data_IF_707143466764
#
_entry.id   IF_707143466764
#
_cell.length_a   1.000
_cell.length_b   1.000
_cell.length_c   1.000
_cell.angle_alpha   90.00
_cell.angle_beta   90.00
_cell.angle_gamma   90.00
#
_symmetry.space_group_name_H-M   'P 1'
#
loop_
_entity.id
_entity.type
_entity.pdbx_description
1 polymer ?
#
# COMPACT_ATOMS: atom_id res chain seq x y z
N UNK A 1 -53.63 -48.23 64.39
CA UNK A 1 -52.30 -48.08 63.63
C UNK A 1 -51.46 -47.07 63.93
N UNK A 2 -50.59 -46.58 64.19
CA UNK A 2 -49.70 -45.50 64.87
C UNK A 2 -49.14 -44.52 63.44
N UNK A 3 -49.26 -43.24 64.69
CA UNK A 3 -48.99 -42.39 63.73
C UNK A 3 -47.68 -41.91 63.73
N UNK A 4 -46.49 -42.80 63.69
CA UNK A 4 -44.98 -42.95 63.53
C UNK A 4 -44.56 -43.29 62.08
N UNK A 5 -45.99 -43.47 61.32
CA UNK A 5 -45.43 -44.39 59.85
C UNK A 5 -45.64 -43.26 58.82
N UNK A 6 -45.74 -41.74 59.05
CA UNK A 6 -45.87 -40.78 57.92
C UNK A 6 -44.68 -40.00 57.83
N UNK A 7 -43.86 -39.82 59.15
CA UNK A 7 -43.08 -38.51 59.20
C UNK A 7 -41.84 -39.30 59.05
N UNK A 8 -41.50 -40.03 58.64
CA UNK A 8 -40.30 -40.89 58.58
C UNK A 8 -40.24 -41.11 56.72
N UNK A 9 -40.67 -40.71 56.06
CA UNK A 9 -40.90 -40.62 54.52
C UNK A 9 -41.20 -39.22 53.76
N UNK A 10 -41.18 -38.43 54.25
CA UNK A 10 -40.70 -37.22 54.26
C UNK A 10 -39.33 -36.09 54.82
N UNK A 11 -39.11 -36.67 55.98
CA UNK A 11 -37.28 -37.16 56.06
C UNK A 11 -36.55 -37.42 54.87
N UNK A 12 -37.00 -38.72 54.60
CA UNK A 12 -36.31 -39.63 53.76
C UNK A 12 -36.27 -38.98 52.00
N UNK A 13 -37.31 -38.31 52.14
CA UNK A 13 -37.18 -37.35 50.67
C UNK A 13 -36.48 -36.08 50.38
N UNK A 14 -36.36 -35.52 51.50
CA UNK A 14 -35.44 -34.41 51.39
C UNK A 14 -34.03 -34.77 51.52
N UNK A 15 -33.66 -35.52 52.52
CA UNK A 15 -32.18 -36.10 52.39
C UNK A 15 -31.79 -37.35 51.30
N UNK A 16 -32.71 -37.53 50.30
CA UNK A 16 -32.39 -38.22 48.85
C UNK A 16 -32.58 -37.09 47.89
N UNK A 17 -33.08 -35.68 47.52
CA UNK A 17 -32.95 -34.90 47.05
C UNK A 17 -31.57 -34.55 47.32
N UNK A 18 -30.79 -33.84 48.59
CA UNK A 18 -29.71 -33.46 49.26
C UNK A 18 -28.43 -34.45 48.37
N UNK A 19 -28.86 -35.54 48.58
CA UNK A 19 -27.64 -37.15 48.10
C UNK A 19 -27.90 -36.63 46.46
N UNK A 20 -28.84 -36.57 45.63
CA UNK A 20 -28.60 -36.45 44.15
C UNK A 20 -28.21 -35.38 43.89
N UNK A 21 -28.34 -34.38 45.06
CA UNK A 21 -27.64 -32.89 44.00
C UNK A 21 -25.89 -32.77 44.48
N UNK A 22 -25.69 -33.94 45.65
CA UNK A 22 -24.64 -33.80 45.72
C UNK A 22 -23.56 -34.45 45.47
N UNK A 23 -24.51 -35.96 44.18
CA UNK A 23 -23.43 -37.20 43.91
C UNK A 23 -23.16 -36.13 42.27
N UNK A 24 -23.44 -35.37 41.71
CA UNK A 24 -23.18 -34.44 40.79
C UNK A 24 -21.95 -34.30 41.27
N UNK A 25 -21.20 -33.62 42.33
CA UNK A 25 -20.41 -33.04 43.01
C UNK A 25 -18.86 -33.80 43.78
N UNK A 26 -18.03 -34.30 43.06
CA UNK A 26 -16.37 -34.87 43.37
C UNK A 26 -16.28 -35.99 43.71
N UNK A 27 -16.23 -36.99 42.45
CA UNK A 27 -14.81 -37.97 42.97
C UNK A 27 -14.47 -38.59 41.31
N UNK A 28 -13.08 -38.06 41.51
CA UNK A 28 -12.44 -38.27 41.17
C UNK A 28 -11.73 -39.78 40.18
N UNK A 29 -10.89 -39.84 39.48
CA UNK A 29 -9.15 -39.02 39.39
C UNK A 29 -8.87 -39.85 38.31
N UNK A 30 -7.75 -39.10 37.85
CA UNK A 30 -6.59 -39.50 37.28
C UNK A 30 -5.88 -37.79 36.82
N UNK A 31 -4.38 -37.61 36.99
CA UNK A 31 -4.18 -36.55 36.16
C UNK A 31 -2.98 -37.00 35.07
N UNK A 32 -2.70 -36.64 34.20
CA UNK A 32 -1.50 -37.03 33.23
C UNK A 32 -0.68 -35.65 33.17
N UNK A 33 0.65 -36.21 33.66
CA UNK A 33 1.30 -35.43 33.82
C UNK A 33 1.85 -33.86 33.17
N UNK A 34 2.52 -32.80 34.12
CA UNK A 34 2.87 -31.66 33.75
C UNK A 34 3.87 -31.90 32.76
N UNK A 35 3.99 -31.42 31.48
CA UNK A 35 4.92 -31.37 30.61
C UNK A 35 5.41 -29.68 30.92
N UNK A 36 6.45 -29.84 31.61
CA UNK A 36 7.08 -28.29 31.76
C UNK A 36 7.77 -27.93 29.74
N UNK A 37 6.95 -26.66 29.59
CA UNK A 37 7.26 -25.64 28.40
C UNK A 37 8.59 -24.78 28.87
N UNK A 38 9.34 -26.11 28.04
CA UNK A 38 10.60 -25.07 27.95
C UNK A 38 10.61 -23.94 27.08
N UNK A 39 10.23 -22.71 26.95
CA UNK A 39 10.20 -21.56 25.97
C UNK A 39 11.41 -22.25 25.18
N UNK A 40 11.03 -22.50 24.09
CA UNK A 40 12.22 -23.18 23.03
C UNK A 40 12.19 -21.50 22.03
N UNK A 41 13.45 -20.62 22.17
CA UNK A 41 13.89 -19.85 21.77
C UNK A 41 14.27 -19.99 20.24
N UNK A 42 13.41 -19.62 19.49
CA UNK A 42 14.46 -20.03 18.25
C UNK A 42 15.66 -18.82 17.87
N UNK A 43 16.55 -19.52 17.48
CA UNK A 43 17.84 -18.82 17.16
C UNK A 43 17.77 -18.14 16.21
N UNK A 44 17.29 -18.30 15.05
CA UNK A 44 16.63 -17.41 14.14
C UNK A 44 15.91 -15.99 14.09
N UNK A 45 15.67 -15.56 15.04
CA UNK A 45 15.17 -14.82 15.36
C UNK A 45 15.56 -13.60 15.39
N UNK A 46 16.70 -13.56 15.21
CA UNK A 46 18.10 -12.36 15.43
C UNK A 46 18.58 -12.40 13.74
N UNK A 47 17.92 -13.28 13.07
CA UNK A 47 18.26 -13.31 11.60
C UNK A 47 17.52 -12.77 10.32
N UNK A 48 16.34 -12.83 10.86
CA UNK A 48 14.85 -12.63 9.56
C UNK A 48 14.26 -11.07 10.17
N UNK A 49 14.61 -10.03 10.44
CA UNK A 49 13.70 -9.04 10.22
C UNK A 49 13.86 -8.16 8.58
N UNK A 50 13.35 -9.06 7.48
CA UNK A 50 12.52 -8.77 6.74
C UNK A 50 11.75 -9.45 6.35
N UNK A 51 10.40 -9.21 6.70
CA UNK A 51 9.24 -9.81 6.33
C UNK A 51 8.95 -10.06 4.91
N UNK A 52 9.22 -10.92 4.45
CA UNK A 52 8.87 -12.08 3.35
C UNK A 52 9.06 -13.47 3.70
N UNK A 53 7.45 -14.10 3.54
CA UNK A 53 6.94 -15.35 3.28
C UNK A 53 7.86 -16.13 1.86
N UNK A 54 8.88 -16.47 2.05
CA UNK A 54 9.25 -17.19 0.39
C UNK A 54 8.36 -18.25 -0.10
N UNK A 55 7.49 -18.89 0.84
CA UNK A 55 6.71 -19.87 0.40
C UNK A 55 5.29 -19.35 0.03
N UNK A 56 4.80 -18.32 0.34
CA UNK A 56 3.81 -17.79 0.33
C UNK A 56 2.86 -18.11 -1.38
N UNK A 57 1.88 -18.04 -1.54
CA UNK A 57 0.65 -18.48 -2.61
C UNK A 57 1.12 -16.87 -3.47
N UNK A 58 0.57 -16.24 -2.82
CA UNK A 58 0.18 -14.92 -3.19
C UNK A 58 1.37 -14.03 -2.56
N UNK A 59 3.11 -13.89 -3.18
CA UNK A 59 4.15 -13.56 -2.64
C UNK A 59 4.25 -11.75 -2.76
N UNK A 60 3.65 -11.46 -3.93
CA UNK A 60 3.45 -9.27 -3.70
C UNK A 60 2.55 -9.14 -3.02
N UNK A 61 1.06 -9.72 -2.00
CA UNK A 61 0.48 -9.19 -1.55
C UNK A 61 0.61 -9.23 0.07
N UNK A 62 0.51 -8.04 0.36
CA UNK A 62 -0.14 -7.68 1.62
C UNK A 62 -1.16 -7.90 2.05
N UNK A 63 -2.22 -8.39 2.69
CA UNK A 63 -3.39 -8.79 3.78
C UNK A 63 -3.55 -8.11 5.07
N UNK A 64 -4.64 -6.97 4.84
CA UNK A 64 -5.00 -6.27 6.40
C UNK A 64 -6.32 -7.63 6.71
N UNK A 65 -6.20 -7.61 7.84
CA UNK A 65 -7.15 -8.29 8.64
C UNK A 65 -8.05 -7.73 9.23
N UNK A 66 -9.15 -7.10 9.04
CA UNK A 66 -10.26 -6.60 10.09
C UNK A 66 -11.02 -7.07 10.63
N UNK A 67 -11.39 -7.15 11.87
CA UNK A 67 -12.41 -7.82 12.89
C UNK A 67 -13.99 -7.25 12.53
N UNK A 68 -14.66 -8.00 11.90
CA UNK A 68 -15.77 -7.75 12.45
C UNK A 68 -16.70 -7.30 13.77
N UNK A 69 -17.55 -7.34 14.01
CA UNK A 69 -17.80 -6.90 15.03
C UNK A 69 -18.35 -8.31 15.94
N UNK A 70 -19.39 -8.59 15.53
CA UNK A 70 -19.55 -10.48 15.37
C UNK A 70 -17.93 -11.61 15.99
N UNK A 71 -17.17 -11.03 14.97
CA UNK A 71 -15.96 -11.58 15.58
C UNK A 71 -15.34 -11.09 16.87
N UNK A 72 -15.39 -9.52 17.27
CA UNK A 72 -15.31 -9.28 18.46
C UNK A 72 -16.49 -9.89 19.61
N UNK A 73 -17.32 -9.57 19.37
CA UNK A 73 -18.40 -10.28 20.23
C UNK A 73 -17.97 -12.38 20.39
N UNK A 74 -17.93 -12.69 19.55
CA UNK A 74 -17.59 -13.97 19.52
C UNK A 74 -16.07 -14.66 20.28
N UNK A 75 -15.26 -13.60 20.46
CA UNK A 75 -13.88 -13.82 21.13
C UNK A 75 -14.14 -13.33 22.40
N UNK A 76 -15.30 -12.54 22.79
CA UNK A 76 -15.09 -11.92 23.87
C UNK A 76 -16.19 -13.02 25.00
N UNK A 77 -17.10 -13.99 24.30
CA UNK A 77 -17.75 -15.09 24.43
C UNK A 77 -17.00 -16.11 24.82
N UNK A 78 -15.97 -16.46 23.46
CA UNK A 78 -15.11 -17.39 24.54
C UNK A 78 -14.19 -17.03 25.35
N UNK A 79 -13.56 -16.14 26.09
CA UNK A 79 -13.41 -15.28 27.38
C UNK A 79 -13.54 -15.58 28.38
N UNK A 80 -15.50 -14.91 28.01
CA UNK A 80 -16.19 -15.02 29.41
C UNK A 80 -16.62 -17.02 29.25
N UNK A 81 -16.89 -18.11 28.53
CA UNK A 81 -17.01 -18.80 28.98
C UNK A 81 -15.87 -19.73 29.04
N UNK A 82 -14.52 -19.58 28.78
CA UNK A 82 -13.23 -20.20 29.64
C UNK A 82 -13.79 -19.84 30.70
N UNK A 83 -13.53 -18.65 31.62
CA UNK A 83 -13.46 -18.03 32.64
C UNK A 83 -14.00 -18.81 33.53
N UNK A 84 -15.80 -19.00 32.89
CA UNK A 84 -16.73 -20.24 33.71
C UNK A 84 -16.24 -21.35 34.19
N UNK A 85 -16.27 -22.03 32.76
CA UNK A 85 -15.73 -23.58 33.09
C UNK A 85 -14.45 -23.53 33.96
N UNK A 86 -13.24 -22.40 33.75
CA UNK A 86 -12.67 -22.85 34.65
C UNK A 86 -12.42 -22.81 35.96
N UNK A 87 -13.56 -22.20 36.37
CA UNK A 87 -13.91 -22.25 37.61
C UNK A 87 -14.40 -23.49 38.28
N UNK A 88 -15.16 -24.27 37.22
CA UNK A 88 -14.91 -25.90 37.32
C UNK A 88 -14.17 -26.97 37.07
N UNK A 89 -12.96 -26.30 37.09
CA UNK A 89 -11.73 -27.14 36.59
C UNK A 89 -11.63 -27.72 34.90
N UNK A 90 -12.74 -27.11 33.99
CA UNK A 90 -12.69 -27.57 32.85
C UNK A 90 -11.52 -26.54 31.98
N UNK A 91 -10.84 -26.93 30.88
CA UNK A 91 -10.04 -26.11 29.96
C UNK A 91 -10.37 -26.68 28.98
N UNK A 92 -11.36 -25.51 28.05
CA UNK A 92 -12.05 -25.70 27.29
C UNK A 92 -12.68 -23.87 27.15
N UNK A 93 -12.45 -23.59 25.47
CA UNK A 93 -13.03 -22.54 24.92
C UNK A 93 -11.98 -21.38 24.73
N UNK A 94 -10.41 -21.61 24.89
CA UNK A 94 -9.52 -21.11 24.43
C UNK A 94 -9.45 -20.57 23.00
N UNK A 95 -9.40 -19.51 22.61
CA UNK A 95 -9.57 -18.88 21.23
C UNK A 95 -8.43 -18.61 20.84
N UNK A 96 -7.44 -18.84 21.01
CA UNK A 96 -6.30 -18.95 20.35
C UNK A 96 -5.61 -20.12 19.82
N UNK A 97 -5.85 -21.15 19.61
CA UNK A 97 -6.17 -22.01 18.64
C UNK A 97 -7.02 -21.77 17.37
N UNK A 98 -7.87 -20.86 17.36
CA UNK A 98 -9.04 -20.45 16.39
C UNK A 98 -8.43 -19.24 15.74
N UNK A 99 -8.22 -18.08 16.33
CA UNK A 99 -7.11 -17.20 16.05
C UNK A 99 -5.75 -17.51 15.19
N UNK A 100 -5.04 -18.10 16.05
CA UNK A 100 -3.58 -18.50 15.47
C UNK A 100 -3.86 -19.42 14.17
N UNK A 101 -4.66 -20.57 13.90
CA UNK A 101 -5.11 -21.11 12.97
C UNK A 101 -5.59 -20.11 11.78
N UNK A 102 -6.77 -19.48 11.92
CA UNK A 102 -6.75 -18.44 10.72
C UNK A 102 -5.17 -17.86 9.97
N UNK A 103 -4.83 -17.34 11.60
CA UNK A 103 -3.65 -16.33 11.26
C UNK A 103 -2.71 -17.19 10.35
N UNK A 104 -2.49 -18.40 10.58
CA UNK A 104 -1.60 -19.21 9.90
C UNK A 104 -2.13 -19.61 8.91
N UNK A 105 -3.39 -19.79 8.45
CA UNK A 105 -4.21 -19.99 6.91
C UNK A 105 -3.57 -18.95 6.54
N UNK A 106 -3.78 -18.13 7.01
CA UNK A 106 -3.34 -16.24 5.81
C UNK A 106 -1.98 -16.34 5.37
N UNK A 107 -1.04 -16.56 6.53
CA UNK A 107 0.32 -16.06 6.24
C UNK A 107 0.98 -17.31 5.43
N UNK A 108 0.23 -18.52 5.23
CA UNK A 108 0.70 -19.65 4.25
C UNK A 108 0.60 -19.24 3.04
N UNK A 109 -0.39 -17.67 2.85
CA UNK A 109 -1.09 -17.58 1.19
C UNK A 109 -0.74 -16.40 0.86
N UNK A 110 -0.34 -15.49 1.93
CA UNK A 110 -0.03 -14.43 1.72
C UNK A 110 1.46 -13.80 2.37
N UNK A 111 1.86 -12.44 1.53
CA UNK A 111 3.78 -12.33 1.65
C UNK A 111 3.77 -11.68 3.46
N UNK A 112 2.45 -10.49 3.21
CA UNK A 112 2.48 -10.19 4.85
C UNK A 112 0.86 -10.24 5.65
N UNK A 113 0.64 -10.44 6.62
CA UNK A 113 -0.37 -10.29 6.72
C UNK A 113 -0.14 -9.67 8.12
N UNK A 114 -1.30 -8.37 8.53
CA UNK A 114 -1.73 -7.91 9.66
C UNK A 114 -2.74 -7.35 9.67
N UNK A 115 -2.79 -6.97 11.74
CA UNK A 115 -4.46 -6.98 11.58
C UNK A 115 -4.75 -4.93 11.20
N UNK A 116 -5.79 -4.84 10.89
CA UNK A 116 -5.74 -3.32 10.70
C UNK A 116 -7.70 -2.90 11.26
N UNK A 117 -7.14 -1.59 11.84
CA UNK A 117 -8.74 -1.39 12.34
C UNK A 117 -9.67 -1.55 11.22
N UNK A 118 -9.51 -0.55 10.61
CA UNK A 118 -10.02 0.12 9.19
C UNK A 118 -9.63 -0.11 8.01
N UNK A 119 -10.17 0.31 6.35
CA UNK A 119 -9.72 0.45 5.29
C UNK A 119 -8.11 1.45 5.38
N UNK A 120 -8.72 2.63 5.65
CA UNK A 120 -7.72 3.57 5.75
C UNK A 120 -6.33 3.35 6.67
N UNK A 121 -6.52 2.26 8.09
CA UNK A 121 -5.31 1.88 8.54
C UNK A 121 -4.56 0.61 7.48
N UNK A 122 -5.64 0.08 6.74
CA UNK A 122 -5.14 -0.75 5.72
C UNK A 122 -4.38 -0.01 4.94
N UNK A 123 -4.40 0.94 4.64
CA UNK A 123 -3.88 2.06 3.31
C UNK A 123 -2.48 2.34 4.16
N UNK A 124 -2.45 3.13 5.01
CA UNK A 124 -1.45 3.67 5.83
C UNK A 124 -0.17 2.16 5.72
N UNK A 125 -0.70 1.12 6.25
CA UNK A 125 0.42 0.05 6.55
C UNK A 125 0.89 -0.51 4.73
N UNK A 126 -0.03 0.19 3.67
CA UNK A 126 0.48 -0.60 2.77
C UNK A 126 0.17 -1.44 2.10
N UNK A 127 -1.19 -1.77 2.77
CA UNK A 127 -1.95 -3.62 2.25
C UNK A 127 -2.42 -3.30 0.65
N UNK A 128 -2.21 -4.55 0.17
CA UNK A 128 -2.69 -4.22 -1.02
C UNK A 128 -4.17 -4.93 -1.23
N UNK A 129 -4.54 -5.51 -0.28
CA UNK A 129 -6.27 -6.12 0.06
C UNK A 129 -6.39 -6.10 1.34
N UNK A 130 -8.14 -6.19 1.65
CA UNK A 130 -8.56 -6.28 3.07
C UNK A 130 -9.38 -7.59 3.06
N UNK A 131 -9.25 -8.49 4.21
CA UNK A 131 -10.33 -9.22 4.45
C UNK A 131 -11.06 -9.22 5.33
N UNK A 132 -12.16 -8.73 5.69
CA UNK A 132 -12.99 -9.02 7.03
C UNK A 132 -13.58 -10.03 7.55
N UNK A 133 -12.99 -10.34 8.76
CA UNK A 133 -12.82 -11.78 9.29
C UNK A 133 -14.21 -11.35 10.25
N UNK A 134 -15.36 -12.39 9.32
CA UNK A 134 -16.75 -12.69 10.60
C UNK A 134 -16.55 -14.11 11.30
N UNK A 135 -17.22 -13.83 12.43
CA UNK A 135 -17.14 -14.90 12.86
C UNK A 135 -18.78 -15.33 13.81
N UNK A 136 -19.34 -16.54 13.80
CA UNK A 136 -20.17 -17.15 15.04
C UNK A 136 -20.38 -18.68 15.04
N UNK A 137 -20.39 -18.13 16.72
CA UNK A 137 -20.12 -19.47 17.73
C UNK A 137 -20.97 -19.61 18.19
N UNK A 138 -21.23 -20.96 18.25
CA UNK A 138 -23.00 -21.22 19.28
C UNK A 138 -22.33 -22.63 19.70
N UNK A 139 -22.21 -22.53 20.92
CA UNK A 139 -22.04 -22.88 22.09
C UNK A 139 -23.01 -24.06 22.66
N UNK A 140 -23.67 -25.35 22.57
CA UNK A 140 -24.15 -26.79 22.93
C UNK A 140 -23.65 -26.84 24.47
N UNK A 141 -24.94 -26.89 25.46
CA UNK A 141 -25.00 -26.97 26.89
C UNK A 141 -25.04 -28.15 27.15
N UNK A 142 -25.82 -28.58 26.53
CA UNK A 142 -26.50 -30.35 27.11
C UNK A 142 -26.38 -31.07 26.00
N UNK A 143 -26.64 -32.55 26.42
CA UNK A 143 -26.59 -33.59 25.32
C UNK A 143 -27.51 -33.99 24.05
N UNK A 144 -27.35 -33.49 23.05
CA UNK A 144 -28.03 -33.29 21.76
C UNK A 144 -28.09 -31.98 21.14
N UNK A 145 -27.58 -31.40 22.03
CA UNK A 145 -27.36 -29.47 21.37
C UNK A 145 -25.69 -29.62 20.48
N UNK A 146 -25.77 -28.80 19.44
CA UNK A 146 -24.64 -28.73 18.69
C UNK A 146 -24.03 -27.71 19.20
N UNK A 147 -22.47 -27.71 19.15
CA UNK A 147 -21.64 -26.42 18.86
C UNK A 147 -21.34 -26.53 17.96
N UNK A 148 -21.20 -25.31 17.21
CA UNK A 148 -20.89 -24.55 15.69
C UNK A 148 -20.12 -23.88 15.96
N UNK A 149 -19.12 -23.95 14.73
CA UNK A 149 -18.28 -22.44 14.48
C UNK A 149 -18.63 -22.34 13.12
N UNK A 150 -18.76 -21.09 12.88
CA UNK A 150 -18.73 -20.16 11.55
C UNK A 150 -17.30 -19.30 11.55
N UNK A 151 -17.10 -19.12 10.09
CA UNK A 151 -16.32 -18.47 10.19
C UNK A 151 -16.09 -17.81 8.66
N UNK A 152 -16.34 -16.40 8.19
CA UNK A 152 -16.28 -15.83 6.95
C UNK A 152 -15.21 -15.24 6.84
N UNK A 153 -14.59 -14.81 5.68
CA UNK A 153 -13.47 -13.45 5.09
C UNK A 153 -14.73 -13.13 4.22
N UNK A 154 -14.45 -11.84 4.01
CA UNK A 154 -14.96 -11.37 3.17
C UNK A 154 -14.03 -10.58 2.47
N UNK A 155 -13.25 -10.86 0.97
CA UNK A 155 -12.01 -10.33 0.41
C UNK A 155 -12.27 -8.92 -0.16
N UNK A 156 -11.95 -7.72 -0.19
CA UNK A 156 -12.14 -6.65 -1.16
C UNK A 156 -10.90 -6.12 -1.19
N UNK A 157 -10.71 -5.13 -2.11
CA UNK A 157 -9.28 -4.42 -2.95
C UNK A 157 -9.85 -3.06 -1.87
N UNK A 158 -8.66 -2.18 -2.11
CA UNK A 158 -8.56 -0.62 -1.91
C UNK A 158 -9.42 0.33 -2.07
N UNK A 159 -10.45 0.04 -3.35
CA UNK A 159 -11.26 0.53 -3.66
C UNK A 159 -12.61 0.42 -3.12
N UNK A 160 -13.00 -0.56 -2.36
CA UNK A 160 -14.15 -1.38 -1.50
C UNK A 160 -14.75 -2.19 -2.31
N UNK A 161 -13.77 -2.72 -2.98
CA UNK A 161 -14.80 -3.37 -4.43
C UNK A 161 -14.45 -5.26 -3.85
N UNK A 162 -16.01 -5.85 -3.77
CA UNK A 162 -15.76 -7.16 -3.25
C UNK A 162 -14.96 -8.27 -3.79
N UNK A 163 -13.84 -8.42 -3.71
CA UNK A 163 -13.29 -9.82 -4.31
C UNK A 163 -13.55 -11.31 -4.53
N UNK A 164 -14.19 -11.37 -3.29
CA UNK A 164 -15.17 -13.11 -2.67
C UNK A 164 -15.10 -12.99 -1.41
N UNK A 165 -15.67 -14.53 -0.73
CA UNK A 165 -16.39 -14.53 0.06
C UNK A 165 -15.75 -15.99 0.81
N UNK A 166 -14.90 -16.63 1.54
CA UNK A 166 -15.04 -17.95 2.00
C UNK A 166 -15.67 -18.13 3.46
N UNK A 167 -16.38 -19.20 2.99
CA UNK A 167 -17.26 -19.28 4.84
C UNK A 167 -16.34 -20.59 4.88
N UNK A 168 -16.83 -20.83 6.02
CA UNK A 168 -16.85 -22.17 6.17
C UNK A 168 -17.65 -22.50 7.77
N UNK A 169 -18.60 -23.84 7.85
CA UNK A 169 -19.38 -24.09 9.03
C UNK A 169 -18.85 -25.65 9.53
N UNK A 170 -18.37 -25.90 10.77
CA UNK A 170 -18.40 -26.90 11.64
C UNK A 170 -19.03 -27.03 12.34
N UNK A 171 -19.67 -28.33 12.98
CA UNK A 171 -20.51 -28.99 13.69
C UNK A 171 -20.18 -30.02 14.38
N UNK A 172 -20.79 -29.98 15.87
CA UNK A 172 -20.34 -31.59 16.85
C UNK A 172 -21.41 -31.30 17.54
N UNK A 173 -21.99 -32.66 17.39
CA UNK A 173 -23.09 -32.70 18.69
C UNK A 173 -23.04 -32.99 20.23
N UNK A 174 -23.57 -32.76 21.06
CA UNK A 174 -23.16 -33.09 22.36
C UNK A 174 -23.24 -34.57 22.76
N UNK A 175 -22.08 -35.30 22.65
CA UNK A 175 -22.49 -36.75 23.12
C UNK A 175 -22.79 -36.65 24.83
N UNK A 176 -23.82 -38.06 25.05
CA UNK A 176 -24.43 -38.42 25.95
C UNK A 176 -23.23 -39.84 26.50
N UNK A 177 -22.64 -39.07 27.95
CA UNK A 177 -23.01 -37.94 28.49
C UNK A 177 -22.45 -37.14 28.20
N UNK A 178 -23.00 -35.77 28.60
CA UNK A 178 -22.54 -34.15 27.95
C UNK A 178 -21.13 -33.54 28.12
N UNK A 179 -20.58 -33.33 27.16
CA UNK A 179 -19.03 -32.74 27.35
C UNK A 179 -19.02 -31.92 26.48
N UNK A 180 -17.58 -30.88 27.06
CA UNK A 180 -17.47 -29.48 26.28
C UNK A 180 -17.00 -29.86 24.82
N UNK A 181 -17.24 -29.71 23.70
CA UNK A 181 -17.11 -30.26 22.24
C UNK A 181 -16.27 -29.14 21.31
N UNK A 182 -16.10 -28.14 21.91
CA UNK A 182 -15.28 -26.71 21.12
C UNK A 182 -14.42 -26.75 20.35
N UNK A 183 -13.43 -27.56 21.37
CA UNK A 183 -11.97 -27.54 20.96
C UNK A 183 -11.75 -28.41 20.43
N UNK A 184 -12.34 -29.84 19.63
CA UNK A 184 -12.91 -30.98 19.00
C UNK A 184 -13.12 -29.95 17.71
N UNK A 185 -14.20 -29.04 17.64
CA UNK A 185 -14.88 -28.42 16.45
C UNK A 185 -13.81 -27.82 15.51
N UNK A 186 -12.79 -26.79 16.58
CA UNK A 186 -11.75 -25.72 15.75
C UNK A 186 -11.31 -26.17 14.97
N UNK A 187 -10.66 -27.59 14.92
CA UNK A 187 -9.78 -27.89 14.06
C UNK A 187 -10.59 -28.29 12.41
N UNK A 188 -11.86 -28.81 12.28
CA UNK A 188 -12.75 -28.90 11.38
C UNK A 188 -13.39 -27.27 11.08
N UNK A 189 -13.56 -26.65 11.32
CA UNK A 189 -13.66 -25.23 11.30
C UNK A 189 -12.76 -24.40 10.41
N UNK A 190 -11.71 -24.67 10.67
CA UNK A 190 -10.01 -24.26 10.40
C UNK A 190 -9.76 -24.78 9.04
N UNK A 191 -10.06 -26.73 9.16
CA UNK A 191 -9.70 -27.08 8.10
C UNK A 191 -10.79 -26.52 6.63
N UNK A 192 -12.12 -26.42 6.82
CA UNK A 192 -13.06 -26.13 6.39
C UNK A 192 -12.75 -24.79 5.76
N UNK A 193 -12.42 -23.81 6.41
CA UNK A 193 -11.85 -22.73 6.04
C UNK A 193 -11.28 -22.58 4.67
N UNK A 194 -9.97 -22.92 4.83
CA UNK A 194 -8.67 -23.56 4.38
C UNK A 194 -8.95 -24.01 2.69
N UNK A 195 -9.93 -24.99 2.96
CA UNK A 195 -10.24 -25.87 2.02
C UNK A 195 -11.27 -24.72 0.98
N UNK A 196 -11.93 -24.40 1.59
CA UNK A 196 -12.84 -23.20 0.68
C UNK A 196 -12.18 -22.03 0.27
N UNK A 197 -11.41 -21.77 0.70
CA UNK A 197 -10.39 -20.57 0.63
C UNK A 197 -9.42 -20.74 -0.60
N UNK A 198 -8.96 -22.33 -0.78
CA UNK A 198 -7.95 -22.72 -2.08
C UNK A 198 -8.79 -22.78 -3.21
N UNK A 199 -9.84 -24.10 -3.24
CA UNK A 199 -10.96 -24.01 -3.82
C UNK A 199 -11.68 -23.07 -4.34
N UNK A 200 -11.86 -21.77 -4.14
CA UNK A 200 -12.69 -20.65 -4.60
C UNK A 200 -11.69 -19.77 -6.18
N UNK A 201 -12.17 -20.71 -6.99
CA UNK A 201 -11.60 -20.31 -8.11
C UNK A 201 -12.07 -18.56 -8.10
N UNK A 202 -13.46 -18.19 -8.51
CA UNK A 202 -13.42 -16.80 -8.54
C UNK A 202 -13.02 -15.85 -7.42
N UNK A 203 -12.32 -15.92 -6.28
CA UNK A 203 -11.36 -15.31 -5.82
C UNK A 203 -10.11 -15.75 -6.22
N UNK A 204 -9.77 -16.80 -6.52
CA UNK A 204 -8.57 -16.90 -7.02
C UNK A 204 -7.91 -16.42 -8.49
N UNK A 205 -8.67 -16.02 -9.44
CA UNK A 205 -8.47 -15.63 -10.11
C UNK A 205 -8.56 -14.04 -9.82
N UNK A 206 -9.24 -13.14 -9.25
CA UNK A 206 -9.29 -12.05 -8.52
C UNK A 206 -7.51 -11.75 -7.63
N UNK A 207 -7.61 -12.74 -6.59
CA UNK A 207 -6.23 -12.31 -6.00
C UNK A 207 -5.15 -12.34 -7.47
N UNK A 208 -5.04 -12.96 -8.11
CA UNK A 208 -4.01 -13.54 -8.82
C UNK A 208 -3.76 -11.88 -10.03
N UNK A 209 -4.91 -11.65 -10.42
CA UNK A 209 -5.26 -10.10 -11.13
C UNK A 209 -4.76 -9.07 -10.49
N UNK A 210 -4.52 -9.05 -8.77
CA UNK A 210 -4.18 -8.01 -7.97
C UNK A 210 -2.71 -8.45 -7.98
N UNK A 211 -2.22 -9.74 -7.83
CA UNK A 211 -1.11 -10.06 -7.72
C UNK A 211 0.14 -9.86 -9.10
N UNK A 212 -0.52 -9.64 -9.93
CA UNK A 212 0.09 -9.22 -11.20
C UNK A 212 0.08 -8.05 -10.98
N UNK A 213 -0.69 -7.37 -10.37
CA UNK A 213 -1.10 -5.53 -10.60
C UNK A 213 -2.03 -5.19 -11.99
N UNK A 214 -2.12 -4.09 -12.17
CA UNK A 214 -2.66 -4.00 -13.50
C UNK A 214 -2.16 -4.70 -14.43
N UNK A 215 -3.06 -5.34 -15.69
CA UNK A 215 -3.14 -6.26 -16.29
C UNK A 215 -2.47 -4.53 -17.47
N UNK A 216 -1.07 -4.50 -17.87
CA UNK A 216 -1.46 -3.57 -19.08
C UNK A 216 -2.05 -4.45 -20.28
N UNK A 217 -3.17 -3.91 -20.17
CA UNK A 217 -3.71 -4.33 -21.74
C UNK A 217 -3.17 -4.50 -22.83
N UNK A 218 -2.65 -5.63 -23.08
CA UNK A 218 -1.65 -6.00 -24.35
C UNK A 218 -1.75 -5.26 -25.12
N UNK A 219 -0.47 -4.45 -25.25
CA UNK A 219 -0.54 -3.20 -26.23
C UNK A 219 -0.81 -3.38 -27.56
N UNK A 220 -2.39 -2.59 -28.48
CA UNK A 220 -3.01 -3.62 -29.14
C UNK A 220 -1.58 -3.46 -30.23
N UNK A 221 -1.44 -4.80 -31.28
CA UNK A 221 -0.71 -5.07 -32.05
C UNK A 221 -0.79 -4.00 -33.27
N UNK A 222 -1.70 -3.47 -33.10
CA UNK A 222 -1.71 -1.90 -34.07
C UNK A 222 -1.35 -0.74 -33.51
N UNK A 223 -0.90 -1.13 -31.81
CA UNK A 223 -0.41 0.49 -30.84
C UNK A 223 1.11 1.28 -31.97
N UNK A 224 2.03 0.01 -32.98
CA UNK A 224 3.07 0.65 -33.67
C UNK A 224 2.40 1.66 -34.38
N UNK A 225 0.96 1.68 -34.81
CA UNK A 225 0.50 2.93 -35.64
C UNK A 225 0.69 4.23 -34.40
N UNK A 226 0.66 3.97 -33.19
CA UNK A 226 0.08 5.08 -32.24
C UNK A 226 1.46 5.35 -31.61
N UNK A 227 2.45 4.78 -31.74
CA UNK A 227 4.05 4.88 -31.20
C UNK A 227 4.29 6.10 -31.15
N UNK A 228 5.03 7.06 -30.42
CA UNK A 228 5.81 7.94 -30.75
C UNK A 228 7.13 7.44 -30.68
N UNK A 229 7.44 6.24 -31.52
CA UNK A 229 8.90 6.17 -31.89
C UNK A 229 8.88 7.00 -33.15
N UNK A 230 9.88 8.28 -32.17
CA UNK A 230 11.05 8.90 -32.78
C UNK A 230 12.12 8.18 -32.93
N UNK A 231 12.83 8.16 -33.95
CA UNK A 231 14.13 7.29 -34.01
C UNK A 231 14.51 7.63 -33.01
N UNK A 232 15.25 6.68 -31.80
CA UNK A 232 16.41 7.00 -31.08
C UNK A 232 16.97 8.42 -31.57
N UNK A 233 17.43 8.32 -32.76
CA UNK A 233 18.19 9.48 -33.09
C UNK A 233 17.21 10.96 -32.80
N UNK A 234 16.34 11.48 -32.79
CA UNK A 234 15.26 12.18 -32.40
C UNK A 234 14.58 12.19 -31.09
N UNK A 235 14.89 11.73 -30.12
CA UNK A 235 14.77 12.14 -28.84
C UNK A 235 16.17 13.18 -27.96
N UNK A 236 15.52 14.05 -28.00
CA UNK A 236 16.35 15.23 -26.62
C UNK A 236 15.77 15.46 -25.67
N UNK A 237 16.98 16.07 -24.88
CA UNK A 237 16.77 16.05 -23.23
C UNK A 237 17.50 17.18 -22.97
N UNK A 238 16.60 17.93 -22.08
CA UNK A 238 17.56 19.08 -20.88
C UNK A 238 17.22 18.92 -20.03
N UNK A 239 18.28 18.78 -18.90
CA UNK A 239 18.73 18.34 -18.10
C UNK A 239 18.87 19.41 -17.06
N UNK A 240 18.39 19.80 -15.96
CA UNK A 240 18.70 21.06 -15.28
C UNK A 240 18.61 20.84 -13.52
N UNK A 241 20.29 20.91 -12.90
CA UNK A 241 20.03 20.45 -11.66
C UNK A 241 20.63 22.03 -10.92
N UNK A 242 19.70 22.88 -10.48
CA UNK A 242 20.54 24.09 -9.55
C UNK A 242 20.45 23.70 -7.64
N UNK A 243 21.71 23.61 -7.75
CA UNK A 243 21.76 23.62 -5.66
C UNK A 243 22.23 24.75 -5.06
N UNK A 244 23.04 25.91 -5.42
CA UNK A 244 24.40 26.33 -5.36
C UNK A 244 23.41 28.11 -5.27
N UNK A 245 22.28 27.51 -4.79
CA UNK A 245 21.90 29.20 -4.08
C UNK A 245 22.24 29.69 -3.12
N UNK A 246 22.60 31.48 -3.34
CA UNK A 246 23.32 32.00 -2.34
C UNK A 246 22.28 32.24 -1.18
N UNK A 247 20.68 31.98 -1.10
CA UNK A 247 19.81 31.89 -0.08
C UNK A 247 18.94 30.54 -0.40
N UNK A 248 19.21 29.86 0.49
CA UNK A 248 18.27 28.40 0.83
C UNK A 248 18.94 27.59 -0.41
N UNK A 249 20.28 27.43 -0.45
CA UNK A 249 20.91 26.14 -0.73
C UNK A 249 20.18 24.85 -0.94
N UNK A 250 20.42 23.77 -1.76
CA UNK A 250 19.50 22.56 -2.05
C UNK A 250 20.46 21.18 -2.43
N UNK A 251 20.35 20.46 -1.69
CA UNK A 251 21.31 19.29 -1.44
C UNK A 251 21.53 18.80 -2.70
N UNK A 252 20.91 18.49 -3.28
CA UNK A 252 20.56 16.75 -4.18
C UNK A 252 19.83 17.64 -5.70
N UNK A 253 19.57 18.98 -6.28
CA UNK A 253 19.24 19.08 -7.48
C UNK A 253 20.60 18.67 -8.20
N UNK A 254 21.86 18.66 -8.08
CA UNK A 254 22.70 18.14 -9.24
C UNK A 254 22.93 17.40 -8.89
N UNK A 255 23.04 16.07 -7.91
CA UNK A 255 23.00 14.81 -8.10
C UNK A 255 22.07 13.88 -8.78
N UNK A 256 20.52 14.80 -8.77
CA UNK A 256 19.33 14.19 -9.60
C UNK A 256 19.77 14.80 -10.89
N UNK A 257 19.45 15.69 -11.08
CA UNK A 257 20.20 16.25 -12.75
C UNK A 257 20.88 15.71 -13.33
N UNK A 258 22.10 14.67 -12.52
CA UNK A 258 23.75 14.16 -13.13
C UNK A 258 22.55 12.53 -13.21
N UNK A 259 22.13 12.23 -12.39
CA UNK A 259 21.90 11.08 -12.21
C UNK A 259 20.58 10.68 -13.67
N UNK A 260 19.91 11.53 -13.32
CA UNK A 260 18.87 11.34 -14.77
C UNK A 260 19.17 11.78 -16.15
N UNK A 261 20.41 12.65 -16.07
CA UNK A 261 20.87 12.99 -17.43
C UNK A 261 21.56 11.29 -18.29
N UNK A 262 22.02 10.55 -17.04
CA UNK A 262 22.63 9.82 -17.85
C UNK A 262 21.89 8.50 -17.74
N UNK A 263 20.88 8.73 -16.93
CA UNK A 263 19.65 7.29 -17.53
C UNK A 263 19.17 7.63 -18.48
N UNK A 264 18.96 8.98 -18.99
CA UNK A 264 18.17 9.50 -20.24
C UNK A 264 19.37 8.92 -21.42
N UNK A 265 20.25 9.30 -21.32
CA UNK A 265 21.40 8.83 -22.60
C UNK A 265 21.38 7.21 -22.42
N UNK A 266 21.04 6.44 -21.65
CA UNK A 266 20.98 4.69 -21.65
C UNK A 266 19.38 4.47 -22.57
N UNK A 267 18.81 5.31 -22.40
CA UNK A 267 17.47 5.11 -22.65
C UNK A 267 17.02 6.30 -23.68
N UNK A 268 18.70 6.83 -24.93
CA UNK A 268 18.75 6.90 -26.00
C UNK A 268 18.30 8.56 -26.55
N UNK A 269 18.20 9.41 -25.18
CA UNK A 269 18.21 10.79 -25.76
C UNK A 269 19.82 11.32 -25.61
N UNK A 270 19.55 12.24 -26.68
CA UNK A 270 20.76 13.37 -26.65
C UNK A 270 20.51 14.56 -25.75
N UNK A 271 20.75 14.49 -24.34
CA UNK A 271 21.02 15.05 -23.58
C UNK A 271 21.81 16.21 -23.03
N UNK A 272 21.37 17.49 -22.97
CA UNK A 272 22.07 19.21 -22.36
C UNK A 272 21.75 18.57 -21.55
N UNK A 273 22.62 18.61 -20.45
CA UNK A 273 22.80 19.01 -18.82
C UNK A 273 23.71 20.51 -18.80
N UNK A 274 22.88 21.36 -17.30
CA UNK A 274 23.30 22.15 -16.70
C UNK A 274 23.51 22.18 -15.52
N UNK A 275 24.06 22.01 -14.59
CA UNK A 275 24.49 22.34 -12.95
C UNK A 275 24.49 23.74 -12.57
N UNK A 276 23.80 24.07 -11.82
CA UNK A 276 24.47 25.80 -11.59
C UNK A 276 23.71 27.02 -12.07
N UNK A 277 23.01 26.39 -13.33
CA UNK A 277 22.74 27.72 -14.63
C UNK A 277 22.09 29.19 -13.56
N UNK A 278 22.75 29.90 -14.38
CA UNK A 278 21.80 31.18 -14.52
C UNK A 278 20.77 31.07 -15.65
N UNK A 279 19.56 32.49 -15.25
CA UNK A 279 19.02 32.81 -15.98
C UNK A 279 19.17 32.50 -17.71
N UNK A 280 20.40 33.61 -17.95
CA UNK A 280 20.66 33.07 -19.28
C UNK A 280 20.96 31.64 -20.35
N UNK A 281 21.94 30.94 -19.34
CA UNK A 281 22.24 29.30 -19.37
C UNK A 281 20.62 29.07 -20.08
N UNK A 282 19.99 29.07 -18.73
CA UNK A 282 18.52 28.36 -19.04
C UNK A 282 17.86 28.55 -20.17
N UNK A 283 17.95 30.10 -20.89
CA UNK A 283 16.99 30.59 -21.77
C UNK A 283 17.90 30.03 -22.74
N UNK A 284 19.10 30.26 -23.01
CA UNK A 284 19.95 29.66 -24.19
C UNK A 284 19.31 28.47 -24.65
N UNK A 285 19.48 27.33 -23.51
CA UNK A 285 19.30 25.74 -23.48
C UNK A 285 18.06 25.66 -24.01
N UNK A 286 17.31 26.09 -23.37
CA UNK A 286 15.07 26.13 -23.45
C UNK A 286 15.36 26.66 -25.17
N UNK A 287 15.82 27.55 -25.53
CA UNK A 287 16.00 28.04 -27.35
C UNK A 287 16.21 26.79 -27.79
N UNK A 288 17.88 26.10 -27.48
CA UNK A 288 18.42 25.15 -28.46
C UNK A 288 17.73 24.08 -28.12
N UNK A 289 17.36 23.52 -27.28
CA UNK A 289 15.72 22.66 -27.36
C UNK A 289 14.78 22.52 -27.85
N UNK A 290 14.01 23.91 -28.14
CA UNK A 290 13.22 23.77 -29.33
C UNK A 290 13.34 23.66 -30.66
N UNK A 291 14.33 24.66 -31.02
CA UNK A 291 15.24 24.20 -31.92
C UNK A 291 15.19 22.62 -32.73
N UNK A 292 16.08 21.66 -31.82
CA UNK A 292 16.23 21.13 -32.11
C UNK A 292 14.88 19.51 -32.19
N UNK A 293 14.12 19.96 -31.13
CA UNK A 293 13.03 19.24 -31.67
C UNK A 293 12.13 19.65 -32.78
N UNK A 294 12.27 20.56 -33.74
CA UNK A 294 11.80 21.00 -34.69
C UNK A 294 11.91 19.90 -36.16
N UNK A 295 13.46 18.96 -35.54
CA UNK A 295 13.65 17.77 -36.46
C UNK A 295 12.34 16.84 -36.27
N UNK A 296 11.53 16.98 -35.41
CA UNK A 296 10.61 15.91 -34.97
C UNK A 296 10.65 15.10 -33.38
N UNK A 297 9.87 14.02 -33.24
CA UNK A 297 10.66 12.64 -31.73
C UNK A 297 9.85 13.46 -30.59
N UNK A 298 10.68 13.28 -29.47
CA UNK A 298 10.68 13.41 -28.37
C UNK A 298 11.55 14.33 -27.61
N UNK A 299 10.73 15.17 -27.01
CA UNK A 299 11.11 16.28 -25.86
C UNK A 299 11.10 15.99 -24.48
N UNK A 300 12.25 16.22 -23.75
CA UNK A 300 12.15 15.79 -22.05
C UNK A 300 12.92 17.31 -21.74
N UNK A 301 11.96 17.45 -21.38
CA UNK A 301 12.49 18.73 -20.35
C UNK A 301 12.66 18.36 -18.29
N UNK A 302 14.02 17.94 -17.61
CA UNK A 302 13.75 17.92 -16.16
C UNK A 302 14.92 19.07 -16.00
N UNK A 303 13.51 19.75 -14.29
CA UNK A 303 13.96 20.50 -13.86
C UNK A 303 14.11 20.02 -12.57
N UNK A 304 15.06 20.14 -11.86
CA UNK A 304 15.28 19.58 -9.92
C UNK A 304 16.16 21.41 -9.63
N UNK A 305 15.49 21.97 -8.43
CA UNK A 305 15.83 23.08 -8.00
C UNK A 305 14.49 23.71 -7.00
N UNK A 306 15.01 24.88 -7.07
CA UNK A 306 13.81 26.15 -6.54
C UNK A 306 12.95 26.64 -8.01
N UNK A 307 11.62 26.56 -7.38
CA UNK A 307 10.40 27.10 -8.24
C UNK A 307 9.37 27.79 -7.27
N UNK A 308 8.89 28.61 -8.01
CA UNK A 308 7.70 30.01 -7.55
C UNK A 308 6.01 30.00 -8.43
N UNK A 309 5.22 30.02 -7.87
CA UNK A 309 4.04 30.12 -8.59
C UNK A 309 3.64 32.21 -8.10
N UNK A 310 3.40 32.94 -9.31
CA UNK A 310 3.14 33.69 -9.11
C UNK A 310 2.05 34.51 -10.47
N UNK A 311 0.33 35.09 -9.69
CA UNK A 311 -0.55 35.20 -10.34
C UNK A 311 -0.83 33.82 -11.41
N UNK A 312 -0.50 32.51 -10.88
CA UNK A 312 -0.76 31.60 -11.46
C UNK A 312 0.08 30.83 -12.51
N UNK A 313 1.22 31.30 -12.89
CA UNK A 313 1.90 30.92 -13.52
C UNK A 313 3.19 30.05 -12.56
N UNK A 314 3.94 29.56 -13.42
CA UNK A 314 5.10 28.88 -12.33
C UNK A 314 6.63 29.14 -13.31
N UNK A 315 7.22 29.56 -12.45
CA UNK A 315 8.82 30.54 -12.74
C UNK A 315 9.99 29.51 -12.16
N UNK A 316 10.65 29.10 -12.91
CA UNK A 316 12.33 27.98 -12.17
C UNK A 316 12.86 29.47 -12.00
N UNK A 317 13.56 28.74 -10.50
CA UNK A 317 14.45 29.99 -10.12
C UNK A 317 15.99 29.62 -10.51
N UNK A 318 16.46 30.64 -11.12
CA UNK A 318 18.35 30.46 -11.78
C UNK A 318 19.05 30.30 -10.67
N UNK A 319 20.21 30.36 -10.43
CA UNK A 319 21.69 30.56 -9.81
C UNK A 319 21.59 32.20 -10.10
N UNK A 320 21.87 33.17 -8.89
CA UNK A 320 22.23 34.22 -9.16
C UNK A 320 21.07 35.19 -9.64
N UNK A 321 19.64 34.84 -9.54
CA UNK A 321 18.66 35.69 -9.70
C UNK A 321 18.36 36.40 -8.33
N UNK A 322 18.09 37.64 -8.57
CA UNK A 322 18.38 38.96 -7.42
C UNK A 322 16.78 39.42 -7.63
N UNK A 323 16.19 38.28 -6.78
CA UNK A 323 14.45 38.30 -6.05
C UNK A 323 14.55 39.34 -4.93
N UNK A 324 13.90 40.63 -4.92
CA UNK A 324 13.79 40.86 -3.87
C UNK A 324 12.57 41.72 -3.69
N UNK A 325 11.45 41.56 -4.50
CA UNK A 325 10.03 41.69 -4.43
C UNK A 325 9.27 40.59 -5.44
N UNK A 326 7.99 40.56 -5.50
CA UNK A 326 7.16 39.72 -6.30
C UNK A 326 7.61 39.77 -7.99
N UNK A 327 7.39 41.25 -8.22
CA UNK A 327 7.52 41.84 -9.20
C UNK A 327 9.08 41.42 -10.07
N UNK A 328 10.21 41.14 -9.59
CA UNK A 328 10.99 41.06 -10.07
C UNK A 328 11.46 39.46 -10.37
N UNK A 329 10.38 38.91 -10.11
CA UNK A 329 10.26 37.45 -10.14
C UNK A 329 10.44 36.97 -11.95
N UNK A 330 9.06 37.97 -12.27
CA UNK A 330 8.76 38.07 -14.12
C UNK A 330 10.01 37.99 -14.57
N UNK A 331 11.30 38.91 -13.99
CA UNK A 331 12.18 39.35 -14.86
C UNK A 331 13.17 38.70 -14.17
N UNK A 332 14.03 38.16 -13.63
CA UNK A 332 15.24 37.29 -12.65
C UNK A 332 14.82 36.11 -13.07
N UNK A 333 13.35 35.42 -13.05
CA UNK A 333 13.30 33.58 -12.70
C UNK A 333 12.57 33.67 -14.54
N UNK A 334 12.64 31.91 -14.65
CA UNK A 334 12.59 31.36 -16.08
C UNK A 334 11.00 30.82 -16.28
N UNK A 335 10.46 31.59 -16.69
CA UNK A 335 8.80 30.91 -17.09
C UNK A 335 8.70 29.39 -17.63
N UNK A 336 7.64 29.11 -16.88
CA UNK A 336 7.40 27.66 -17.56
C UNK A 336 7.02 27.31 -18.52
N UNK A 337 5.85 28.39 -18.47
CA UNK A 337 4.88 28.61 -19.72
C UNK A 337 5.61 28.94 -21.02
N UNK A 338 6.94 29.41 -21.15
CA UNK A 338 7.29 29.84 -22.37
C UNK A 338 8.21 28.47 -22.66
N UNK A 339 8.59 27.70 -21.77
CA UNK A 339 9.75 26.45 -21.64
C UNK A 339 8.26 25.51 -22.64
N UNK A 340 7.38 25.28 -22.03
CA UNK A 340 6.05 24.47 -22.63
C UNK A 340 5.99 24.85 -23.48
N UNK A 341 5.12 26.33 -24.04
CA UNK A 341 4.64 27.06 -24.97
C UNK A 341 6.67 26.70 -26.35
N UNK A 342 7.69 27.02 -26.31
CA UNK A 342 9.00 26.38 -27.00
C UNK A 342 9.09 25.10 -27.31
N UNK A 343 8.04 23.86 -26.45
CA UNK A 343 8.53 22.31 -26.89
C UNK A 343 7.16 22.71 -27.78
N UNK A 344 6.01 23.11 -26.97
CA UNK A 344 4.83 22.92 -28.57
C UNK A 344 4.76 23.71 -29.82
N UNK A 345 5.16 24.82 -30.08
CA UNK A 345 5.76 25.33 -30.86
C UNK A 345 6.58 23.91 -32.13
N UNK A 346 7.40 23.02 -31.66
CA UNK A 346 8.10 22.43 -32.38
C UNK A 346 7.50 21.55 -33.15
N UNK A 347 6.56 21.09 -33.04
CA UNK A 347 5.42 20.41 -33.84
C UNK A 347 6.07 19.11 -33.79
N UNK A 348 6.85 18.68 -32.34
CA UNK A 348 7.24 17.15 -32.14
C UNK A 348 6.11 16.31 -31.64
N UNK A 349 6.18 15.04 -32.03
CA UNK A 349 5.46 14.21 -31.27
C UNK A 349 4.96 13.65 -29.97
N UNK A 350 5.61 14.18 -28.84
CA UNK A 350 5.62 14.05 -27.89
C UNK A 350 6.74 15.00 -27.08
N UNK A 351 5.80 15.61 -25.78
CA UNK A 351 6.82 16.51 -25.28
C UNK A 351 6.12 16.33 -23.21
N UNK A 352 8.09 15.92 -22.67
CA UNK A 352 7.61 15.26 -21.35
C UNK A 352 7.95 16.20 -20.79
N UNK A 353 8.12 17.34 -19.53
CA UNK A 353 8.22 17.97 -18.33
C UNK A 353 8.27 17.50 -17.41
N UNK A 354 8.63 16.87 -16.57
CA UNK A 354 9.35 16.68 -15.09
C UNK A 354 9.94 17.35 -14.29
N UNK A 355 9.38 18.23 -13.25
CA UNK A 355 9.66 19.34 -12.07
C UNK A 355 9.47 18.69 -10.97
N UNK A 356 11.16 18.23 -10.34
CA UNK A 356 11.46 18.28 -9.01
C UNK A 356 11.82 19.35 -8.42
N UNK A 357 10.85 20.19 -8.05
CA UNK A 357 11.13 21.53 -7.60
C UNK A 357 9.95 21.45 -6.33
N UNK A 358 9.12 22.70 -5.77
CA UNK A 358 8.76 23.15 -4.79
C UNK A 358 9.17 22.87 -2.98
N UNK A 359 10.42 22.77 -3.35
CA UNK A 359 10.95 22.53 -2.23
C UNK A 359 11.48 23.71 -0.96
N UNK A 360 10.81 23.58 -0.06
CA UNK A 360 11.16 25.03 0.98
C UNK A 360 11.54 25.73 0.14
N UNK A 361 10.67 26.67 -0.22
CA UNK A 361 11.29 27.99 -0.95
C UNK A 361 11.62 29.31 -0.31
N UNK A 362 12.94 29.87 0.22
CA UNK A 362 13.00 31.14 0.76
C UNK A 362 12.54 32.17 0.83
N UNK A 363 12.16 32.18 -0.76
CA UNK A 363 11.95 33.95 -1.21
C UNK A 363 10.18 33.70 -0.77
N UNK A 364 9.28 32.51 -0.84
CA UNK A 364 7.88 32.32 -0.33
C UNK A 364 7.81 32.90 0.50
N UNK A 365 8.47 32.70 1.70
CA UNK A 365 8.36 33.37 2.76
C UNK A 365 8.13 34.98 2.82
N UNK A 366 8.97 35.24 2.24
CA UNK A 366 9.23 36.95 2.44
C UNK A 366 8.00 37.56 1.78
N UNK A 367 6.93 36.80 0.70
CA UNK A 367 6.17 37.42 0.20
C UNK A 367 4.76 36.64 0.09
N UNK A 368 3.70 38.13 0.86
CA UNK A 368 2.29 37.96 1.87
C UNK A 368 1.81 37.10 0.73
N UNK A 369 1.70 36.72 -0.42
CA UNK A 369 0.86 36.29 -2.02
C UNK A 369 1.39 35.18 -2.63
N UNK A 370 2.86 34.48 -2.10
CA UNK A 370 3.21 33.30 -2.72
C UNK A 370 2.43 32.30 -2.55
N UNK A 371 1.80 31.91 -3.85
CA UNK A 371 1.31 30.19 -2.77
C UNK A 371 2.37 29.24 -2.81
N UNK A 372 2.13 28.56 -1.99
CA UNK A 372 2.89 26.96 -1.47
C UNK A 372 2.84 26.23 -2.62
N UNK A 373 3.97 25.45 -3.15
CA UNK A 373 4.12 24.71 -4.21
C UNK A 373 4.51 25.22 -5.78
N UNK A 374 3.41 24.54 -6.72
CA UNK A 374 3.37 24.57 -8.25
C UNK A 374 1.63 24.82 -8.73
N UNK A 375 1.30 26.03 -9.02
CA UNK A 375 0.18 25.69 -10.18
C UNK A 375 0.08 24.70 -11.25
N UNK A 376 -1.02 23.71 -11.46
CA UNK A 376 -1.36 23.15 -11.85
C UNK A 376 -1.30 23.59 -13.39
N UNK A 377 -0.48 23.09 -14.75
CA UNK A 377 -0.56 23.65 -16.37
C UNK A 377 -1.34 22.67 -16.60
N UNK A 378 -2.68 22.76 -17.99
CA UNK A 378 -3.25 22.42 -18.59
C UNK A 378 -1.86 21.86 -19.83
N UNK A 379 -1.87 20.54 -19.90
CA UNK A 379 -0.82 19.78 -21.02
C UNK A 379 -1.32 20.05 -22.02
N UNK A 380 -0.70 20.85 -22.81
CA UNK A 380 -0.64 20.83 -24.40
C UNK A 380 -0.98 19.32 -25.08
N UNK A 381 -1.86 19.47 -26.11
CA UNK A 381 -2.02 18.05 -26.86
C UNK A 381 -0.75 17.63 -27.22
N UNK A 382 -0.44 16.24 -26.74
CA UNK A 382 0.77 15.29 -27.48
C UNK A 382 2.13 15.95 -25.95
N UNK A 383 1.87 16.37 -24.77
CA UNK A 383 2.31 16.69 -23.45
C UNK A 383 2.04 16.04 -22.27
N UNK A 384 2.99 15.59 -21.47
CA UNK A 384 2.99 15.26 -20.84
C UNK A 384 3.85 16.27 -19.47
N UNK A 385 2.97 16.45 -18.05
CA UNK A 385 3.62 17.42 -16.89
C UNK A 385 3.11 16.79 -15.94
N UNK A 386 4.90 16.29 -14.98
CA UNK A 386 4.74 15.07 -14.20
C UNK A 386 5.33 16.51 -12.71
N UNK A 387 5.13 16.19 -11.88
CA UNK A 387 5.40 17.07 -10.69
C UNK A 387 5.60 16.06 -9.36
N UNK A 388 6.79 16.26 -9.07
CA UNK A 388 7.12 15.73 -7.95
C UNK A 388 6.37 15.48 -6.42
N UNK A 389 4.90 16.54 -6.16
CA UNK A 389 4.61 16.58 -5.07
C UNK A 389 3.20 16.86 -5.83
N UNK A 390 2.19 17.62 -5.23
CA UNK A 390 0.74 17.43 -5.26
C UNK A 390 0.39 18.97 -5.27
N UNK A 391 -0.40 19.93 -6.66
CA UNK A 391 -0.28 21.08 -6.35
C UNK A 391 -0.44 21.37 -5.11
N UNK A 392 0.19 23.16 -4.90
CA UNK A 392 0.17 23.69 -3.56
C UNK A 392 0.84 22.75 -2.19
N UNK A 393 1.24 22.00 -2.75
CA UNK A 393 2.36 21.12 -2.08
C UNK A 393 4.00 21.65 -2.22
N UNK A 394 4.58 20.84 -1.23
CA UNK A 394 6.51 21.06 -1.02
C UNK A 394 6.60 19.04 -1.07
N UNK A 395 7.58 19.32 -2.17
CA UNK A 395 8.38 18.44 -2.05
C UNK A 395 9.43 18.05 -0.80
N UNK A 396 9.72 16.63 -1.00
CA UNK A 396 10.74 16.22 0.60
C UNK A 396 12.18 16.24 0.13
N UNK A 397 12.82 16.51 0.96
CA UNK A 397 14.73 16.80 0.50
C UNK A 397 14.73 15.32 0.43
N UNK A 398 14.32 14.31 0.80
CA UNK A 398 14.95 12.81 1.77
C UNK A 398 16.51 13.41 2.15
N UNK A 399 16.70 12.31 2.77
CA UNK A 399 17.88 11.94 3.36
C UNK A 399 19.24 11.38 2.39
N UNK A 400 19.02 10.89 1.08
CA UNK A 400 19.44 10.55 0.57
C UNK A 400 20.88 10.99 -0.61
N UNK A 401 21.16 10.71 -1.09
CA UNK A 401 21.98 11.15 -2.40
C UNK A 401 20.91 12.13 -3.42
N UNK A 402 19.83 11.46 -3.83
CA UNK A 402 18.78 12.14 -4.14
C UNK A 402 17.74 12.36 -3.81
N UNK A 403 16.44 13.77 -4.34
CA UNK A 403 15.11 13.51 -3.97
C UNK A 403 14.78 12.35 -3.61
N UNK A 404 13.56 12.10 -3.05
CA UNK A 404 12.62 11.16 -3.01
C UNK A 404 11.74 10.93 -4.39
N UNK A 405 11.64 11.56 -4.61
CA UNK A 405 10.95 12.13 -6.11
C UNK A 405 12.01 11.11 -7.31
N UNK A 406 12.93 12.11 -7.64
CA UNK A 406 14.42 11.35 -8.84
C UNK A 406 14.52 10.14 -8.08
N UNK A 407 14.63 9.58 -7.16
CA UNK A 407 15.03 8.25 -6.72
C UNK A 407 14.40 7.18 -6.86
N UNK A 408 13.04 7.35 -6.73
CA UNK A 408 12.35 6.59 -7.54
C UNK A 408 11.76 6.65 -9.10
N UNK A 409 12.10 7.72 -9.61
CA UNK A 409 11.77 7.70 -11.17
C UNK A 409 13.13 7.38 -11.72
N UNK A 410 14.32 7.65 -10.95
CA UNK A 410 15.22 6.53 -11.44
C UNK A 410 15.25 5.20 -11.34
N UNK A 411 14.52 4.79 -10.75
CA UNK A 411 14.51 3.01 -10.35
C UNK A 411 13.29 2.32 -11.31
N UNK A 412 12.14 3.15 -11.86
CA UNK A 412 11.33 3.00 -12.12
C UNK A 412 11.72 3.39 -13.82
N UNK A 413 12.30 4.22 -14.50
CA UNK A 413 12.44 4.82 -15.39
C UNK A 413 13.06 3.96 -16.81
N UNK A 414 13.86 2.57 -16.82
CA UNK A 414 14.79 1.68 -17.27
C UNK A 414 13.55 0.43 -17.20
N UNK A 415 12.57 0.50 -16.36
CA UNK A 415 12.09 -1.30 -16.51
C UNK A 415 10.97 -1.23 -17.65
N UNK A 416 11.57 -2.19 -18.12
CA UNK A 416 11.18 -3.00 -19.25
C UNK A 416 9.54 -2.81 -19.69
N UNK A 417 8.93 -2.61 -20.91
CA UNK A 417 7.70 -2.52 -21.19
C UNK A 417 6.35 -1.61 -20.44
N UNK A 418 7.14 -0.91 -19.88
CA UNK A 418 6.18 0.27 -19.27
C UNK A 418 6.03 1.53 -20.10
N UNK A 419 4.67 1.92 -20.10
CA UNK A 419 4.71 3.09 -20.27
C UNK A 419 4.81 4.29 -19.65
N UNK A 420 4.99 5.52 -20.17
CA UNK A 420 5.25 6.50 -18.92
C UNK A 420 4.63 7.03 -18.08
N UNK A 421 3.08 6.79 -18.23
CA UNK A 421 2.05 6.92 -17.16
C UNK A 421 2.19 5.73 -15.96
N UNK A 422 2.53 4.70 -16.73
CA UNK A 422 2.74 3.13 -15.78
C UNK A 422 4.09 4.02 -14.50
N UNK A 423 5.15 4.45 -15.60
CA UNK A 423 6.12 4.17 -14.40
C UNK A 423 6.10 5.10 -13.37
N UNK A 424 5.56 6.66 -13.92
CA UNK A 424 4.71 7.89 -13.10
C UNK A 424 4.06 7.68 -11.90
N UNK A 425 2.87 5.94 -12.52
CA UNK A 425 2.41 5.58 -11.49
C UNK A 425 2.95 5.04 -10.53
N UNK A 426 3.97 4.16 -10.68
CA UNK A 426 4.90 3.41 -10.23
C UNK A 426 5.75 4.23 -8.55
N UNK A 427 5.91 5.41 -9.60
CA UNK A 427 6.75 6.52 -8.60
C UNK A 427 5.75 7.36 -7.14
N UNK A 428 5.07 7.27 -7.87
CA UNK A 428 3.58 8.03 -6.78
C UNK A 428 3.52 6.96 -5.75
N UNK A 429 3.38 5.37 -6.07
CA UNK A 429 3.17 4.88 -5.06
C UNK A 429 4.57 4.61 -3.83
N UNK A 430 5.63 4.80 -4.99
CA UNK A 430 6.80 4.80 -4.04
C UNK A 430 7.13 5.46 -3.03
N UNK A 431 7.07 6.75 -3.48
CA UNK A 431 6.72 8.47 -3.13
C UNK A 431 6.29 8.26 -1.70
N UNK A 432 4.69 7.95 -2.03
CA UNK A 432 3.95 8.05 -0.89
C UNK A 432 4.48 6.88 -0.25
N UNK A 433 4.53 5.96 -0.34
CA UNK A 433 4.96 4.93 0.90
C UNK A 433 5.88 5.84 1.87
N UNK A 434 7.42 5.99 0.83
CA UNK A 434 8.69 6.55 2.00
C UNK A 434 8.20 7.35 2.31
N UNK A 435 7.21 8.33 2.10
CA UNK A 435 6.57 9.14 2.73
C UNK A 435 5.74 9.53 3.97
N UNK A 436 5.18 8.23 4.24
CA UNK A 436 4.04 8.27 4.68
C UNK A 436 2.91 8.83 4.26
N UNK A 437 2.58 9.56 2.96
CA UNK A 437 1.29 10.30 2.58
C UNK A 437 2.05 11.73 2.02
N UNK A 438 3.03 12.12 2.74
CA UNK A 438 3.43 13.73 2.78
C UNK A 438 3.41 13.94 1.70
N UNK A 439 3.96 13.39 0.66
CA UNK A 439 4.54 14.04 -0.81
C UNK A 439 3.56 13.11 -1.56
N UNK A 440 3.06 13.50 -2.51
CA UNK A 440 2.19 12.67 -3.67
C UNK A 440 2.27 13.29 -4.64
N UNK A 441 3.26 12.58 -5.67
CA UNK A 441 3.29 12.80 -7.14
C UNK A 441 2.57 13.16 -7.69
N UNK A 442 2.07 14.17 -8.92
CA UNK A 442 1.24 14.35 -9.49
C UNK A 442 1.41 14.63 -11.47
N UNK A 443 0.25 14.52 -11.64
CA UNK A 443 0.32 14.83 -13.23
C UNK A 443 -0.51 14.86 -14.37
N UNK A 444 -0.11 15.67 -15.25
CA UNK A 444 -1.06 16.18 -16.14
C UNK A 444 -1.23 16.11 -17.40
N UNK A 445 -1.65 15.30 -18.19
CA UNK A 445 -1.55 14.19 -19.42
C UNK A 445 -2.54 14.71 -20.79
N UNK A 446 -1.86 15.00 -21.95
CA UNK A 446 -2.98 15.17 -23.00
C UNK A 446 -1.93 14.18 -24.27
N UNK A 447 -1.29 13.40 -23.73
CA UNK A 447 -0.71 11.92 -24.98
C UNK A 447 -1.87 11.19 -25.30
N UNK A 448 -1.39 11.47 -27.13
CA UNK A 448 -2.47 10.52 -27.36
C UNK A 448 -2.18 9.66 -28.16
N UNK A 449 -0.77 8.68 -27.76
CA UNK A 449 -0.02 7.83 -27.91
C UNK A 449 1.12 7.18 -27.02
N UNK A 450 1.40 6.06 -26.73
CA UNK A 450 2.36 5.54 -25.64
C UNK A 450 4.03 5.81 -25.88
N UNK A 451 4.37 5.96 -24.94
CA UNK A 451 5.75 6.01 -25.09
C UNK A 451 5.97 4.76 -23.86
N UNK A 452 7.66 4.69 -24.28
CA UNK A 452 8.42 3.50 -23.32
C UNK A 452 10.05 4.08 -23.50
N UNK A 453 10.69 4.33 -22.40
CA UNK A 453 11.57 4.61 -22.13
C UNK A 453 12.76 2.81 -22.47
N UNK A 454 12.11 2.39 -22.23
CA UNK A 454 12.78 1.11 -23.00
C UNK A 454 12.08 -0.11 -22.91
N UNK A 455 11.44 -0.32 -23.87
CA UNK A 455 10.42 -1.89 -24.75
C UNK A 455 10.96 -2.92 -24.31
N UNK A 456 10.44 -3.70 -23.99
CA UNK A 456 9.97 -5.23 -23.56
C UNK A 456 10.81 -5.80 -25.63
N UNK A 457 11.88 -6.35 -24.87
CA UNK A 457 13.01 -7.31 -26.55
C UNK A 457 11.55 -8.47 -26.87
#
# INVERSE_FOLDING_TARGET
MPAQQVFGRIAKCVTLLAILCIVLLVSGCVPPKESTYQTYEDPLELIGKSGVNPTAQYQSLKLGVIYSPNAENAMTYLDQSRQQYAAWGLNSYDKEPLINGIKKILVNRFNEVEQVMNLDDAMNKSCNLVMILDMKITAGQTSGNDTIIMIAGIFMDMDSSILGNVKSEARKRIPWPATLVYDDVVPEALKGFATNFDQSAPLAAKLADLERGPELAPVPQDAARYMATGDPRQRFALVIGNSSYKTGPLRNPVNDASDMARRLKEAGFNVTLLKNANQRLMEDAVHRLGTSLRKGGVGLFFYAGHAMQVDGSNYLIPIGAKIRSESDIRYEAVDLGRILGKMEDAGNSLNIVVLDACRNNPFARSFRSAAKGLAIMDAPTGSLIAYSTSPGDVAEDGTGRNGTYTKYLLRHLMTPGLTIEDVLKRVRIDVSQETNGRQIPWESSSLTGYFYFRKDE
#
